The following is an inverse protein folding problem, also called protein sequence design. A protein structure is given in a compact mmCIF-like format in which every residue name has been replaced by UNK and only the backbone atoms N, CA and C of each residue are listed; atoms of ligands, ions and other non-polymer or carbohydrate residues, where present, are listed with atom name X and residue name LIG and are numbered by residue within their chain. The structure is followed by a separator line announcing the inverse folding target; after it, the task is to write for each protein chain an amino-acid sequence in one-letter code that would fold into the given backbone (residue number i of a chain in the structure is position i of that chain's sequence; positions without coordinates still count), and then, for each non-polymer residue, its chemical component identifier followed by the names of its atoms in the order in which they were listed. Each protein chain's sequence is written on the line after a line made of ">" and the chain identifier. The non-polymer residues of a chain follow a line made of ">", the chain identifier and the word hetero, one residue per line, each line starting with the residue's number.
data_IF_240614848778
#
_entry.id   IF_240614848778
#
_cell.length_a   1.000
_cell.length_b   1.000
_cell.length_c   1.000
_cell.angle_alpha   90.00
_cell.angle_beta   90.00
_cell.angle_gamma   90.00
#
_symmetry.space_group_name_H-M   'P 1'
#
loop_
_entity.id
_entity.type
_entity.pdbx_description
1 polymer ?
#
# COMPACT_ATOMS: atom_id res chain seq x y z
N UNK A 1 -10.90 -1.08 -16.53
CA UNK A 1 -9.92 -0.90 -15.12
C UNK A 1 -9.17 0.45 -16.15
N UNK A 2 -9.16 1.98 -15.41
CA UNK A 2 -8.11 3.04 -15.92
C UNK A 2 -6.79 2.63 -15.82
N UNK A 3 -6.55 1.97 -14.47
CA UNK A 3 -5.66 1.94 -13.69
C UNK A 3 -4.35 0.92 -14.28
N UNK A 4 -5.31 -0.15 -14.99
CA UNK A 4 -4.14 -1.80 -15.66
C UNK A 4 -3.19 -0.72 -16.74
N UNK A 5 -3.54 0.19 -17.53
CA UNK A 5 -2.90 0.77 -18.44
C UNK A 5 -1.60 1.29 -17.76
N UNK A 6 -1.47 1.83 -16.88
CA UNK A 6 -0.19 2.15 -16.07
C UNK A 6 0.33 1.34 -15.16
N UNK A 7 0.04 -0.35 -15.34
CA UNK A 7 1.42 -1.14 -14.78
C UNK A 7 2.52 -1.25 -15.33
N UNK A 8 3.42 -2.03 -14.35
CA UNK A 8 4.54 -1.98 -15.38
C UNK A 8 4.28 -3.26 -15.99
N UNK A 9 3.99 -4.37 -15.84
CA UNK A 9 3.95 -5.34 -17.26
C UNK A 9 2.89 -4.78 -18.22
N UNK A 10 2.20 -3.77 -18.54
CA UNK A 10 1.11 -3.25 -19.23
C UNK A 10 2.29 -2.54 -20.40
N UNK A 11 2.75 -1.59 -19.74
CA UNK A 11 3.57 -0.70 -20.16
C UNK A 11 4.79 -1.64 -20.86
N UNK A 12 5.20 -2.72 -20.08
CA UNK A 12 6.32 -3.78 -20.48
C UNK A 12 6.25 -4.49 -21.77
N UNK A 13 4.55 -4.64 -21.73
CA UNK A 13 4.08 -5.11 -23.10
C UNK A 13 4.08 -4.52 -24.12
N UNK A 14 3.70 -2.83 -23.97
CA UNK A 14 3.58 -2.21 -24.98
C UNK A 14 4.37 -1.76 -25.61
N UNK A 15 5.52 -1.65 -24.99
CA UNK A 15 6.84 -1.17 -25.58
C UNK A 15 7.27 -1.78 -27.12
N UNK A 16 7.66 -0.58 -28.03
CA UNK A 16 8.38 -0.40 -29.25
C UNK A 16 9.27 -2.46 -29.54
N UNK A 17 10.03 -1.89 -28.17
CA UNK A 17 10.91 -3.24 -28.23
C UNK A 17 10.63 -4.84 -27.82
N UNK A 18 9.56 -4.33 -27.25
CA UNK A 18 8.47 -5.93 -26.86
C UNK A 18 8.76 -6.68 -27.97
N UNK A 19 7.86 -6.80 -29.11
CA UNK A 19 7.80 -7.94 -29.98
C UNK A 19 9.14 -8.74 -30.83
N UNK A 20 10.22 -7.42 -30.73
CA UNK A 20 11.66 -8.14 -30.60
C UNK A 20 12.31 -9.22 -29.65
N UNK A 21 12.25 -8.80 -28.44
CA UNK A 21 12.01 -9.80 -27.47
C UNK A 21 10.94 -10.90 -26.92
N UNK A 22 9.84 -10.86 -27.33
CA UNK A 22 8.93 -11.88 -27.80
C UNK A 22 9.37 -12.99 -28.97
N UNK A 23 10.09 -12.55 -30.12
CA UNK A 23 10.75 -13.33 -30.48
C UNK A 23 11.70 -14.28 -30.14
N UNK A 24 12.81 -13.10 -29.68
CA UNK A 24 13.99 -14.19 -29.23
C UNK A 24 13.31 -14.69 -28.02
N UNK A 25 12.47 -14.54 -26.58
CA UNK A 25 12.02 -15.31 -26.28
C UNK A 25 11.61 -16.69 -26.61
N UNK A 26 10.34 -16.38 -27.75
CA UNK A 26 10.30 -17.50 -28.60
C UNK A 26 11.04 -18.61 -29.01
N UNK A 27 12.24 -18.20 -29.71
CA UNK A 27 13.46 -19.20 -29.95
C UNK A 27 14.26 -19.34 -28.82
N UNK A 28 14.09 -18.98 -27.85
CA UNK A 28 14.66 -19.70 -27.07
C UNK A 28 14.05 -20.75 -25.85
N UNK A 29 12.45 -20.99 -26.38
CA UNK A 29 11.86 -22.10 -25.91
C UNK A 29 12.15 -23.21 -26.54
N UNK A 30 11.81 -22.40 -28.10
CA UNK A 30 12.20 -23.72 -28.98
C UNK A 30 13.44 -24.71 -28.99
N UNK A 31 14.30 -23.78 -28.60
CA UNK A 31 16.27 -24.19 -28.89
C UNK A 31 15.86 -24.87 -27.36
N UNK A 32 15.32 -25.01 -26.10
CA UNK A 32 15.13 -25.41 -25.17
C UNK A 32 14.62 -26.86 -25.48
N UNK A 33 13.41 -27.33 -26.28
CA UNK A 33 13.13 -28.30 -26.67
C UNK A 33 14.23 -29.32 -27.43
N UNK A 34 14.95 -29.14 -28.00
CA UNK A 34 16.54 -29.54 -28.49
C UNK A 34 16.69 -30.87 -27.98
N UNK A 35 16.69 -32.03 -28.10
CA UNK A 35 17.48 -33.21 -27.59
C UNK A 35 18.69 -33.26 -27.67
N UNK A 36 19.73 -32.62 -28.81
CA UNK A 36 20.99 -32.52 -28.74
C UNK A 36 21.78 -31.23 -28.61
N UNK A 37 22.22 -31.30 -27.19
CA UNK A 37 22.77 -30.08 -26.76
C UNK A 37 24.13 -29.86 -27.37
N UNK A 38 25.13 -29.57 -28.41
CA UNK A 38 26.16 -29.31 -28.97
C UNK A 38 26.74 -27.92 -27.93
N UNK A 39 28.05 -27.75 -28.38
CA UNK A 39 28.66 -26.64 -28.56
C UNK A 39 27.87 -25.17 -29.14
N UNK A 40 28.10 -25.60 -30.03
CA UNK A 40 27.08 -24.37 -31.17
C UNK A 40 25.56 -23.85 -30.51
N UNK A 41 24.98 -24.93 -29.71
CA UNK A 41 23.62 -25.25 -29.54
C UNK A 41 23.80 -23.94 -28.37
N UNK A 42 24.56 -24.15 -27.46
CA UNK A 42 25.26 -23.71 -25.81
C UNK A 42 25.59 -21.90 -26.38
N UNK A 43 26.44 -21.84 -27.65
CA UNK A 43 26.52 -20.63 -28.03
C UNK A 43 25.34 -19.68 -28.22
N UNK A 44 24.63 -20.56 -29.14
CA UNK A 44 23.15 -19.64 -29.60
C UNK A 44 22.34 -19.69 -28.48
N UNK A 45 22.09 -20.36 -27.36
CA UNK A 45 21.51 -19.80 -26.50
C UNK A 45 22.16 -18.85 -25.69
N UNK A 46 23.43 -18.59 -25.38
CA UNK A 46 23.66 -17.72 -24.62
C UNK A 46 23.62 -16.39 -25.49
N UNK A 47 23.86 -16.20 -26.41
CA UNK A 47 23.39 -14.67 -27.23
C UNK A 47 22.54 -14.95 -26.94
N UNK A 48 21.12 -15.58 -27.47
CA UNK A 48 19.98 -15.20 -27.49
C UNK A 48 19.51 -15.04 -25.84
N UNK A 49 19.89 -15.23 -25.20
CA UNK A 49 19.86 -14.86 -23.42
C UNK A 49 20.26 -13.06 -23.29
N UNK A 50 21.58 -13.28 -23.56
CA UNK A 50 22.30 -11.92 -23.82
C UNK A 50 21.32 -10.62 -24.40
N UNK A 51 21.38 -11.30 -25.66
CA UNK A 51 20.45 -9.99 -26.35
C UNK A 51 19.10 -10.04 -25.67
N UNK A 52 18.35 -11.02 -24.97
CA UNK A 52 17.09 -10.97 -24.18
C UNK A 52 17.25 -9.84 -23.35
N UNK A 53 18.35 -10.35 -22.39
CA UNK A 53 18.61 -9.52 -21.14
C UNK A 53 19.16 -7.69 -21.89
N UNK A 54 19.53 -8.20 -22.99
CA UNK A 54 19.68 -6.37 -23.27
C UNK A 54 18.72 -5.40 -23.68
N UNK A 55 17.83 -5.98 -24.04
CA UNK A 55 16.49 -5.34 -24.59
C UNK A 55 15.62 -5.24 -23.13
N UNK A 56 14.88 -6.26 -22.43
CA UNK A 56 14.69 -6.52 -21.17
C UNK A 56 15.22 -4.95 -20.59
N UNK A 57 16.45 -4.77 -20.58
CA UNK A 57 16.84 -3.86 -19.57
C UNK A 57 17.20 -2.44 -20.43
N UNK A 58 16.82 -2.37 -21.33
CA UNK A 58 16.62 -1.09 -22.67
C UNK A 58 15.16 -0.89 -22.26
N UNK A 59 14.02 -1.37 -22.27
CA UNK A 59 12.79 -1.71 -22.39
C UNK A 59 12.65 -1.11 -20.61
N UNK A 60 13.11 -1.61 -19.54
CA UNK A 60 12.79 -1.11 -18.08
C UNK A 60 13.59 0.54 -18.41
N UNK A 61 14.85 0.64 -18.54
CA UNK A 61 15.21 1.97 -18.47
C UNK A 61 14.54 3.22 -18.89
N UNK A 62 14.31 2.87 -20.75
CA UNK A 62 12.99 3.63 -21.05
C UNK A 62 11.58 4.07 -20.12
N UNK A 63 11.56 2.71 -19.82
CA UNK A 63 9.94 2.90 -18.48
C UNK A 63 10.09 3.89 -17.30
N UNK A 64 10.89 3.47 -16.47
CA UNK A 64 11.72 4.28 -15.58
C UNK A 64 12.04 5.91 -15.78
N UNK A 65 12.95 6.22 -16.90
CA UNK A 65 13.10 7.87 -17.19
C UNK A 65 11.66 8.08 -17.88
N UNK A 66 10.99 7.93 -18.58
CA UNK A 66 9.89 8.27 -18.52
C UNK A 66 8.81 8.70 -17.44
N UNK A 67 9.29 7.92 -16.21
CA UNK A 67 8.27 7.88 -14.99
C UNK A 67 8.72 9.08 -14.04
N UNK A 68 7.99 9.66 -13.59
CA UNK A 68 7.98 10.47 -12.37
C UNK A 68 7.65 10.54 -11.00
N UNK A 69 6.22 8.98 -11.12
CA UNK A 69 6.13 8.50 -9.84
C UNK A 69 6.32 7.11 -10.35
N UNK A 70 5.91 6.70 -8.85
CA UNK A 70 6.28 4.92 -8.84
C UNK A 70 5.55 4.74 -7.65
N UNK A 71 4.08 3.80 -7.98
CA UNK A 71 3.51 3.60 -6.90
C UNK A 71 3.81 1.90 -6.79
N UNK A 72 3.57 1.42 -5.36
CA UNK A 72 3.97 -0.29 -5.37
C UNK A 72 3.76 -0.22 -3.35
N UNK A 73 3.28 -1.69 -3.11
CA UNK A 73 2.80 -1.68 -2.02
C UNK A 73 4.68 -1.87 -1.15
N UNK A 74 4.58 -1.81 0.05
CA UNK A 74 6.08 -1.61 0.69
C UNK A 74 7.25 -3.02 0.26
N UNK A 75 6.12 -3.76 0.53
CA UNK A 75 6.80 -5.12 0.22
C UNK A 75 7.05 -5.36 -1.43
N UNK A 76 6.00 -4.56 -2.70
CA UNK A 76 6.18 -4.45 -4.25
C UNK A 76 7.85 -3.80 -4.18
N UNK A 77 8.36 -2.23 -3.47
CA UNK A 77 9.75 -1.98 -3.67
C UNK A 77 10.58 -2.59 -3.36
N UNK A 78 10.45 -4.30 -3.15
CA UNK A 78 11.52 -5.65 -2.94
C UNK A 78 11.25 -6.39 -4.31
N UNK A 79 10.61 -5.89 -5.61
CA UNK A 79 10.45 -6.53 -6.61
C UNK A 79 11.97 -6.09 -7.10
N UNK A 80 12.42 -7.07 -8.12
CA UNK A 80 13.84 -6.50 -8.70
C UNK A 80 13.95 -5.82 -10.02
N UNK A 81 12.34 -5.62 -10.61
CA UNK A 81 12.15 -4.55 -11.10
C UNK A 81 12.81 -3.42 -10.90
N UNK A 82 12.57 -2.85 -9.40
CA UNK A 82 13.22 -1.80 -8.76
C UNK A 82 14.38 -1.86 -8.39
N UNK A 83 15.19 -3.02 -8.76
CA UNK A 83 16.73 -2.91 -8.58
C UNK A 83 17.82 -1.97 -9.09
N UNK A 84 18.57 -1.05 -8.48
CA UNK A 84 19.46 -0.21 -8.68
C UNK A 84 18.79 0.90 -8.84
N UNK A 85 17.37 1.08 -9.04
CA UNK A 85 16.40 2.29 -8.91
C UNK A 85 16.67 3.21 -7.83
N UNK A 86 17.07 4.35 -7.50
CA UNK A 86 16.51 5.41 -6.27
C UNK A 86 15.83 6.75 -6.63
N UNK A 87 15.24 7.25 -5.53
CA UNK A 87 14.04 8.28 -6.07
C UNK A 87 14.58 9.17 -4.98
N UNK A 88 14.03 10.42 -5.49
CA UNK A 88 14.41 11.63 -4.35
C UNK A 88 13.68 11.58 -3.09
N UNK A 89 12.62 11.43 -3.28
CA UNK A 89 11.37 11.60 -2.54
C UNK A 89 10.25 10.10 -2.32
N UNK A 90 10.47 9.05 -1.44
CA UNK A 90 9.60 8.12 -0.85
C UNK A 90 8.70 8.82 0.20
N UNK A 91 6.79 8.51 -0.66
CA UNK A 91 5.43 9.00 0.18
C UNK A 91 5.61 7.88 0.72
N UNK A 92 5.27 7.34 1.90
CA UNK A 92 4.35 5.93 2.81
C UNK A 92 3.21 6.59 3.53
N UNK A 93 1.70 5.94 2.27
CA UNK A 93 0.22 6.09 3.04
C UNK A 93 0.29 5.17 3.78
N UNK A 94 -0.53 5.85 4.81
CA UNK A 94 -1.12 4.76 6.04
C UNK A 94 -0.22 4.16 6.55
N UNK A 95 1.12 5.07 6.79
CA UNK A 95 2.03 4.76 7.54
C UNK A 95 2.12 4.34 8.89
N UNK A 96 0.96 4.64 9.78
CA UNK A 96 0.66 4.04 11.07
C UNK A 96 -0.06 2.99 11.06
N UNK A 97 -0.62 2.51 9.85
CA UNK A 97 -0.54 0.93 9.87
C UNK A 97 0.62 -0.03 9.20
N UNK A 98 1.58 0.83 8.98
CA UNK A 98 2.74 -0.20 8.16
C UNK A 98 3.64 -1.02 9.25
N UNK A 99 4.14 -2.14 9.37
CA UNK A 99 5.06 -2.92 9.77
C UNK A 99 6.26 -1.61 9.90
N UNK A 100 7.06 -1.60 10.64
CA UNK A 100 8.42 -0.96 10.60
C UNK A 100 9.95 -1.76 9.70
N UNK A 101 9.70 -2.42 9.55
CA UNK A 101 10.40 -3.98 8.94
C UNK A 101 10.15 -3.52 7.40
N UNK A 102 8.64 -3.69 7.04
CA UNK A 102 8.50 -3.44 5.46
C UNK A 102 8.63 -1.89 4.94
N UNK A 103 8.58 -0.84 6.36
CA UNK A 103 8.90 0.47 5.80
C UNK A 103 10.48 0.54 5.46
N UNK A 104 11.49 -0.26 6.05
CA UNK A 104 12.34 0.14 5.56
C UNK A 104 12.95 -0.88 4.41
N UNK A 105 12.76 -1.33 4.02
CA UNK A 105 12.37 -1.97 2.28
C UNK A 105 12.26 -0.85 1.22
N UNK A 106 11.31 -0.12 1.44
CA UNK A 106 11.41 1.23 0.62
C UNK A 106 11.94 2.23 1.07
N UNK A 107 12.58 2.81 2.52
CA UNK A 107 13.11 4.04 2.92
C UNK A 107 14.32 3.89 2.49
N UNK A 108 15.34 2.44 2.09
CA UNK A 108 16.75 2.61 1.85
C UNK A 108 16.98 2.90 0.32
N UNK A 109 15.78 3.21 -0.37
CA UNK A 109 15.56 3.56 -1.75
C UNK A 109 15.72 4.91 -2.07
N UNK A 110 14.89 5.61 -1.19
CA UNK A 110 15.13 7.46 -1.10
C UNK A 110 16.19 7.58 -0.11
N UNK A 111 15.83 9.00 -0.91
CA UNK A 111 17.42 10.08 -0.07
C UNK A 111 16.51 11.04 1.09
N UNK A 112 15.06 10.98 0.81
CA UNK A 112 13.81 11.90 1.42
C UNK A 112 12.68 10.79 1.78
N UNK A 113 11.86 10.96 3.17
CA UNK A 113 10.73 9.77 3.71
C UNK A 113 9.62 10.99 4.06
N UNK A 114 8.62 11.01 3.36
CA UNK A 114 7.52 11.60 3.90
C UNK A 114 6.06 10.23 4.14
N UNK A 115 6.33 10.54 5.48
CA UNK A 115 4.92 9.71 6.23
C UNK A 115 3.93 10.44 6.35
N UNK A 116 2.83 9.90 5.42
CA UNK A 116 1.34 10.06 5.86
C UNK A 116 0.46 9.12 6.44
N UNK A 117 -0.22 9.36 7.35
CA UNK A 117 -1.23 8.70 8.41
C UNK A 117 -1.36 9.12 9.46
N UNK A 118 -2.19 8.41 10.23
CA UNK A 118 -2.62 8.75 11.41
C UNK A 118 -2.48 7.55 13.11
N UNK A 119 -1.13 7.83 13.52
CA UNK A 119 -0.95 7.19 14.58
C UNK A 119 -1.91 7.18 15.89
N UNK A 120 -3.18 7.74 16.03
CA UNK A 120 -4.10 7.31 16.78
C UNK A 120 -5.29 6.59 16.28
N UNK A 121 -5.29 6.51 15.05
CA UNK A 121 -6.05 5.30 14.11
C UNK A 121 -5.49 4.00 14.58
N UNK A 122 -5.77 2.78 14.08
CA UNK A 122 -5.83 1.05 14.20
C UNK A 122 -4.11 1.27 13.95
N UNK A 123 -3.43 0.69 14.68
CA UNK A 123 -2.44 0.08 14.48
C UNK A 123 -2.32 -1.01 13.21
N UNK A 124 -0.71 -1.72 13.15
CA UNK A 124 -0.74 -2.70 12.34
C UNK A 124 -1.50 -3.80 12.93
N UNK A 125 -1.89 -5.20 12.03
CA UNK A 125 -2.71 -6.40 12.69
C UNK A 125 -1.07 -6.79 12.99
N UNK A 126 -0.80 -7.52 14.43
CA UNK A 126 -0.31 -8.46 14.87
C UNK A 126 -0.71 -9.72 15.07
N UNK A 127 -0.65 -10.79 13.97
CA UNK A 127 -1.24 -12.17 14.77
C UNK A 127 -1.07 -12.79 15.67
N UNK A 128 0.34 -12.90 16.27
CA UNK A 128 1.23 -13.32 17.28
C UNK A 128 1.12 -12.42 19.06
N UNK A 129 0.53 -12.62 19.68
CA UNK A 129 0.72 -12.05 20.58
C UNK A 129 2.01 -11.53 21.78
N UNK A 130 2.83 -12.78 21.25
CA UNK A 130 4.34 -12.41 21.80
C UNK A 130 5.20 -11.83 21.29
N UNK A 131 4.89 -11.36 19.97
CA UNK A 131 5.40 -10.61 18.96
C UNK A 131 4.93 -9.26 19.26
N UNK A 132 3.80 -9.08 19.40
CA UNK A 132 3.14 -7.84 19.76
C UNK A 132 3.88 -7.13 21.37
N UNK A 133 3.79 -7.98 22.53
CA UNK A 133 4.29 -7.75 23.37
C UNK A 133 5.69 -7.70 23.37
N UNK A 134 6.31 -7.98 22.29
CA UNK A 134 7.72 -7.92 21.95
C UNK A 134 7.98 -6.42 21.04
N UNK A 135 6.92 -5.51 20.77
CA UNK A 135 6.75 -4.12 20.16
C UNK A 135 6.59 -4.44 18.54
N UNK A 136 6.25 -5.21 17.90
CA UNK A 136 6.29 -5.32 16.83
C UNK A 136 5.31 -4.90 16.52
N UNK A 137 4.18 -4.45 17.25
CA UNK A 137 2.97 -3.03 17.01
C UNK A 137 3.57 -2.07 16.97
N UNK A 138 4.66 -1.29 17.15
CA UNK A 138 4.64 0.00 17.18
C UNK A 138 5.26 0.32 15.53
N UNK A 139 4.86 1.39 15.36
CA UNK A 139 5.00 1.79 14.17
C UNK A 139 6.68 2.87 13.78
N UNK A 140 7.11 3.08 12.84
CA UNK A 140 8.18 3.69 12.35
C UNK A 140 7.60 4.98 12.56
N UNK A 141 6.24 5.24 12.37
CA UNK A 141 5.84 6.85 12.22
C UNK A 141 5.55 7.12 13.97
N UNK A 142 5.17 5.51 14.79
CA UNK A 142 4.29 6.43 16.11
C UNK A 142 6.12 6.89 16.72
N UNK A 143 7.49 6.32 16.44
CA UNK A 143 8.55 6.34 16.85
C UNK A 143 8.68 7.97 16.40
N UNK A 144 8.95 8.43 15.39
CA UNK A 144 9.41 9.37 14.90
C UNK A 144 8.29 10.50 15.78
N UNK A 145 7.19 10.59 15.50
CA UNK A 145 6.11 11.41 15.94
C UNK A 145 6.72 11.30 17.73
N UNK A 146 7.16 10.56 18.37
CA UNK A 146 7.76 10.62 19.86
C UNK A 146 8.83 11.39 20.02
N UNK A 147 9.61 10.55 19.19
CA UNK A 147 11.11 11.16 18.99
C UNK A 147 11.19 12.53 18.45
N UNK A 148 10.53 13.48 17.33
CA UNK A 148 11.05 14.67 16.73
C UNK A 148 9.64 14.88 16.34
N UNK A 149 8.99 15.76 17.64
CA UNK A 149 7.64 16.25 17.10
C UNK A 149 7.57 17.58 16.50
N UNK A 150 8.85 18.07 16.62
CA UNK A 150 8.84 18.93 15.24
C UNK A 150 8.97 19.18 14.01
N UNK A 151 8.72 17.58 13.46
CA UNK A 151 8.72 17.18 11.93
C UNK A 151 7.30 16.95 12.10
N UNK A 152 6.40 16.87 12.49
CA UNK A 152 5.45 16.67 12.33
C UNK A 152 3.92 17.41 12.18
N UNK A 153 3.26 17.19 10.81
CA UNK A 153 2.05 18.49 10.74
C UNK A 153 0.98 18.03 11.29
N UNK A 154 -0.01 18.27 11.74
CA UNK A 154 -1.22 18.25 11.94
C UNK A 154 -2.06 18.60 10.47
N UNK A 155 -2.81 17.78 9.97
CA UNK A 155 -3.92 18.49 8.96
C UNK A 155 -5.36 18.66 9.53
N UNK A 156 -5.46 20.38 9.88
CA UNK A 156 -6.19 20.74 10.84
C UNK A 156 -7.59 20.68 10.31
N UNK A 157 -7.79 20.52 9.18
CA UNK A 157 -9.44 20.62 7.90
C UNK A 157 -9.69 19.31 7.37
N UNK A 158 -10.88 18.58 8.14
CA UNK A 158 -11.32 16.90 7.53
C UNK A 158 -12.59 17.97 6.35
N UNK A 159 -13.16 16.78 5.40
CA UNK A 159 -13.77 16.94 4.36
C UNK A 159 -14.45 15.99 4.36
N UNK A 160 -14.35 15.20 5.20
CA UNK A 160 -15.34 13.62 5.38
C UNK A 160 -16.42 13.65 6.11
N UNK A 161 -16.54 13.83 7.34
CA UNK A 161 -17.69 13.42 7.92
C UNK A 161 -18.65 14.84 8.54
N UNK A 162 -19.50 14.71 9.11
CA UNK A 162 -20.20 15.99 9.76
C UNK A 162 -19.69 16.45 10.91
N UNK A 163 -19.74 17.77 11.63
CA UNK A 163 -19.10 18.02 12.67
C UNK A 163 -19.35 17.37 14.33
N UNK A 164 -20.89 16.67 14.39
CA UNK A 164 -21.26 16.24 15.77
C UNK A 164 -19.86 14.56 15.21
N UNK A 165 -20.22 14.12 14.44
CA UNK A 165 -19.29 12.93 13.96
C UNK A 165 -17.47 13.12 14.72
N UNK A 166 -17.08 14.11 13.78
CA UNK A 166 -15.83 14.05 14.25
C UNK A 166 -15.05 14.98 15.71
N UNK A 167 -16.55 15.75 16.22
CA UNK A 167 -16.07 16.27 17.30
C UNK A 167 -15.16 15.56 18.58
N UNK A 168 -16.14 14.23 18.22
CA UNK A 168 -15.69 13.24 19.84
C UNK A 168 -14.26 12.65 19.52
N UNK A 169 -13.82 12.53 18.18
CA UNK A 169 -12.74 12.55 17.43
C UNK A 169 -11.23 13.62 17.55
N UNK A 170 -11.65 14.90 17.54
CA UNK A 170 -11.22 16.09 17.37
C UNK A 170 -10.92 16.60 19.10
N UNK A 171 -12.03 16.65 19.73
CA UNK A 171 -11.27 16.54 21.47
C UNK A 171 -10.72 15.91 21.55
N UNK A 172 -10.62 14.30 21.87
CA UNK A 172 -10.18 13.33 22.46
C UNK A 172 -8.72 13.14 22.29
N UNK A 173 -8.32 12.92 20.94
CA UNK A 173 -7.23 12.38 19.84
C UNK A 173 -6.26 13.36 19.45
N UNK A 174 -7.20 15.04 18.85
CA UNK A 174 -6.17 15.81 18.20
C UNK A 174 -6.57 17.40 19.17
N UNK A 175 -6.63 16.94 20.70
CA UNK A 175 -6.44 18.31 21.42
C UNK A 175 -7.32 19.35 20.66
N UNK A 176 -8.67 19.37 19.91
CA UNK A 176 -10.17 20.14 19.75
C UNK A 176 -8.98 20.99 18.16
N UNK A 177 -8.05 20.48 17.64
CA UNK A 177 -7.20 21.12 16.79
C UNK A 177 -8.22 20.97 15.22
N UNK A 178 -8.76 19.70 15.42
CA UNK A 178 -9.06 19.24 13.54
C UNK A 178 -10.85 19.37 13.41
N UNK A 179 -10.83 20.46 12.41
CA UNK A 179 -12.14 21.04 12.62
C UNK A 179 -12.63 20.31 10.92
N UNK A 180 -13.89 20.81 10.80
CA UNK A 180 -15.18 20.22 9.60
C UNK A 180 -14.68 21.51 8.99
N UNK A 181 -14.15 21.16 7.75
CA UNK A 181 -14.54 21.73 6.64
C UNK A 181 -15.96 22.63 6.31
N UNK A 182 -15.86 24.47 5.83
CA UNK A 182 -17.41 24.98 5.49
C UNK A 182 -18.06 24.33 4.91
N UNK A 183 -19.97 23.59 5.05
CA UNK A 183 -20.36 23.11 3.59
C UNK A 183 -20.42 21.87 4.04
N UNK A 184 -19.55 21.02 4.56
CA UNK A 184 -19.90 19.70 4.99
C UNK A 184 -20.14 19.60 6.32
N UNK A 185 -20.64 20.34 7.58
CA UNK A 185 -20.77 20.23 9.00
C UNK A 185 -21.60 19.54 8.87
N UNK A 186 -23.00 19.96 8.68
CA UNK A 186 -24.44 19.14 8.23
C UNK A 186 -24.53 18.34 7.22
N UNK A 187 -23.77 17.32 6.84
CA UNK A 187 -23.65 16.57 5.97
C UNK A 187 -24.44 15.22 6.64
N UNK A 188 -25.61 15.02 6.13
CA UNK A 188 -25.94 13.85 6.70
C UNK A 188 -26.66 12.55 5.56
N UNK A 189 -26.91 11.65 5.72
CA UNK A 189 -27.12 10.27 4.86
C UNK A 189 -29.03 10.50 4.56
N UNK A 190 -29.33 11.02 5.20
CA UNK A 190 -30.92 10.91 5.04
C UNK A 190 -31.41 12.43 6.16
N UNK A 191 -32.53 13.24 5.70
CA UNK A 191 -33.02 14.35 6.49
C UNK A 191 -33.22 13.65 7.81
N UNK A 192 -32.45 13.34 8.56
CA UNK A 192 -32.45 12.99 9.87
C UNK A 192 -31.50 14.18 10.55
N UNK A 193 -32.34 14.86 11.62
CA UNK A 193 -31.65 16.01 12.26
C UNK A 193 -30.57 15.22 13.54
N UNK A 194 -30.26 14.07 13.31
CA UNK A 194 -29.21 13.85 14.39
C UNK A 194 -28.13 13.20 13.66
N UNK A 195 -26.92 13.19 13.36
CA UNK A 195 -25.83 12.43 12.08
C UNK A 195 -25.15 11.30 13.04
N UNK A 196 -25.43 11.88 14.83
CA UNK A 196 -24.63 10.84 15.28
C UNK A 196 -25.72 10.38 16.54
N UNK A 197 -26.08 9.17 16.71
CA UNK A 197 -26.99 8.67 18.02
C UNK A 197 -26.45 7.74 19.11
N UNK A 198 -25.89 8.07 19.93
CA UNK A 198 -25.63 6.53 20.78
C UNK A 198 -26.77 5.83 21.44
N UNK A 199 -26.68 4.47 21.22
CA UNK A 199 -27.89 3.44 21.66
C UNK A 199 -27.20 2.45 23.06
N UNK A 200 -27.64 2.43 24.04
CA UNK A 200 -27.00 2.11 25.12
C UNK A 200 -27.73 0.75 25.15
N UNK A 201 -26.61 -0.01 24.62
CA UNK A 201 -27.10 -1.74 24.89
C UNK A 201 -27.36 -2.49 25.80
N UNK A 202 -26.37 -2.10 27.19
CA UNK A 202 -26.20 -2.54 27.95
C UNK A 202 -26.76 -3.49 29.06
N UNK A 203 -28.30 -2.88 28.64
CA UNK A 203 -29.61 -3.73 29.71
C UNK A 203 -30.18 -4.64 28.56
N UNK A 204 -29.85 -4.73 27.68
CA UNK A 204 -30.30 -5.95 26.43
C UNK A 204 -28.80 -7.33 26.71
N UNK A 205 -29.56 -8.20 26.40
CA UNK A 205 -29.57 -9.61 26.88
C UNK A 205 -28.99 -10.25 25.14
N UNK A 206 -28.02 -9.10 24.53
CA UNK A 206 -27.41 -9.05 23.43
C UNK A 206 -26.35 -9.89 23.40
N UNK A 207 -25.74 -11.39 22.92
CA UNK A 207 -25.16 -11.92 23.06
C UNK A 207 -24.47 -11.78 21.88
N UNK A 208 -23.20 -11.82 21.21
CA UNK A 208 -22.02 -12.21 19.99
C UNK A 208 -22.75 -14.01 19.61
N UNK A 209 -22.90 -14.40 18.64
CA UNK A 209 -23.34 -15.28 17.84
C UNK A 209 -22.76 -16.03 17.12
N UNK A 210 -22.14 -17.21 16.49
CA UNK A 210 -21.09 -17.55 15.90
C UNK A 210 -21.86 -18.25 14.40
N UNK A 211 -21.72 -17.47 13.46
CA UNK A 211 -22.61 -17.82 12.04
C UNK A 211 -21.45 -18.46 11.33
N UNK A 212 -22.10 -19.54 10.77
CA UNK A 212 -21.17 -20.26 9.50
C UNK A 212 -19.93 -20.97 9.69
N UNK A 213 -19.39 -21.82 8.04
CA UNK A 213 -18.16 -22.72 8.57
C UNK A 213 -17.02 -21.30 8.99
N UNK A 214 -17.24 -19.95 8.50
CA UNK A 214 -16.51 -19.10 8.59
C UNK A 214 -16.15 -18.51 9.99
N UNK A 215 -16.47 -18.84 11.03
CA UNK A 215 -16.66 -17.75 12.32
C UNK A 215 -17.12 -16.53 12.20
N UNK A 216 -17.70 -16.04 10.96
CA UNK A 216 -18.91 -14.81 11.46
C UNK A 216 -19.53 -14.65 12.82
N UNK A 217 -19.55 -13.23 13.43
CA UNK A 217 -19.88 -13.01 14.44
C UNK A 217 -21.45 -12.66 14.45
N UNK A 218 -22.36 -12.75 14.81
CA UNK A 218 -23.61 -11.42 14.89
C UNK A 218 -24.14 -11.18 15.98
N UNK A 219 -24.67 -9.78 16.19
CA UNK A 219 -25.14 -9.50 17.38
C UNK A 219 -26.70 -9.41 16.71
N UNK A 220 -27.81 -10.17 17.06
CA UNK A 220 -28.95 -9.93 16.63
C UNK A 220 -29.92 -8.12 17.24
N UNK A 221 -29.32 -8.30 18.40
CA UNK A 221 -29.98 -7.23 19.20
C UNK A 221 -29.41 -5.35 18.76
N UNK A 222 -28.43 -5.69 18.04
CA UNK A 222 -27.47 -4.57 17.50
C UNK A 222 -28.22 -4.79 15.93
N UNK A 223 -29.17 -5.25 15.18
CA UNK A 223 -29.09 -5.67 13.82
C UNK A 223 -30.10 -5.42 14.09
N UNK A 224 -31.59 -5.06 15.31
CA UNK A 224 -32.98 -4.61 15.11
C UNK A 224 -32.61 -3.68 15.42
#
# INVERSE_FOLDING_TARGET
>A
DKMLSFTYERRFEAHPDYPQLWSIRKAIRELRGERRRSDAWHQKMDRLKSRATEIELRIRASLFGEARVVACTLTGAANRVLEGEKFSTLFIDEAAQALEAACWIAIRRAGRVIFAGDHCQLPPTVKSIMALKGGLGTTLMERIVKAKPEVVTLLKVQYRMNEQIMRFSSDWFYGGEVQTAPGIEHRSILDYDRPMMWVDTSEADGKEEFVGENFGRINRTEAE
#
